data_IF_489426000483
#
_entry.id   IF_489426000483
#
_cell.length_a   1.000
_cell.length_b   1.000
_cell.length_c   1.000
_cell.angle_alpha   90.00
_cell.angle_beta   90.00
_cell.angle_gamma   90.00
#
_symmetry.space_group_name_H-M   'P 1'
#
loop_
_entity.id
_entity.type
_entity.pdbx_description
1 polymer ?
#
# COMPACT_ATOMS: atom_id res chain seq x y z
N UNK A 1 -3.86 8.45 50.15
CA UNK A 1 -4.65 9.17 49.33
C UNK A 1 -4.15 10.55 48.52
N UNK A 2 -3.71 9.74 47.35
CA UNK A 2 -4.05 9.21 45.88
C UNK A 2 -3.30 8.70 44.94
N UNK A 3 -3.19 7.40 44.69
CA UNK A 3 -3.52 6.92 43.66
C UNK A 3 -4.00 7.41 42.40
N UNK A 4 -2.76 7.92 40.98
CA UNK A 4 -3.63 7.44 39.78
C UNK A 4 -2.17 6.95 38.90
N UNK A 5 -2.28 6.49 38.26
CA UNK A 5 -0.88 5.31 37.34
C UNK A 5 -0.41 5.96 36.39
N UNK A 6 0.91 5.40 36.13
CA UNK A 6 1.51 5.82 34.80
C UNK A 6 0.49 4.91 33.19
N UNK A 7 0.86 6.13 32.77
CA UNK A 7 -0.23 5.37 31.19
C UNK A 7 1.48 5.68 30.14
N UNK A 8 2.93 4.37 30.68
CA UNK A 8 3.57 4.75 28.79
C UNK A 8 2.81 4.07 28.12
N UNK A 9 3.03 4.40 26.91
CA UNK A 9 2.16 4.57 25.76
C UNK A 9 2.78 3.19 25.31
N UNK A 10 2.33 2.33 25.20
CA UNK A 10 2.43 0.62 24.69
C UNK A 10 2.27 1.05 23.31
N UNK A 11 3.65 1.66 22.94
CA UNK A 11 3.75 1.27 21.43
C UNK A 11 3.42 -0.40 20.85
N UNK A 12 2.44 -0.90 20.47
CA UNK A 12 2.09 -1.90 20.34
C UNK A 12 2.66 -2.63 19.48
N UNK A 13 3.73 -3.49 19.79
CA UNK A 13 4.77 -4.06 18.67
C UNK A 13 3.57 -4.61 17.61
N UNK A 14 4.39 -4.37 16.59
CA UNK A 14 3.20 -4.73 15.49
C UNK A 14 2.70 -5.95 14.98
N UNK A 15 1.63 -6.54 14.52
CA UNK A 15 1.27 -8.23 14.93
C UNK A 15 2.86 -9.11 14.27
N UNK A 16 2.64 -10.13 14.60
CA UNK A 16 3.85 -10.91 13.87
C UNK A 16 3.54 -11.21 12.68
N UNK A 17 4.30 -10.93 11.25
CA UNK A 17 4.01 -10.46 10.33
C UNK A 17 4.04 -9.27 9.51
N UNK A 18 3.56 -8.40 10.25
CA UNK A 18 3.70 -6.75 9.33
C UNK A 18 4.66 -6.10 9.53
N UNK A 19 5.53 -6.68 10.14
CA UNK A 19 7.28 -6.05 10.39
C UNK A 19 7.83 -6.92 8.86
N UNK A 20 7.59 -8.53 9.11
CA UNK A 20 8.56 -8.89 7.94
C UNK A 20 7.70 -8.59 6.12
N UNK A 21 6.08 -8.31 6.25
CA UNK A 21 5.69 -7.89 5.12
C UNK A 21 6.12 -6.30 4.51
N UNK A 22 6.41 -5.61 5.98
CA UNK A 22 7.01 -4.29 5.46
C UNK A 22 8.45 -3.87 4.79
N UNK A 23 9.16 -5.12 5.39
CA UNK A 23 10.48 -5.15 4.63
C UNK A 23 10.54 -5.67 4.06
N UNK A 24 10.09 -6.83 3.28
CA UNK A 24 9.96 -7.51 1.72
C UNK A 24 9.14 -6.43 1.26
N UNK A 25 8.62 -5.52 0.99
CA UNK A 25 7.63 -4.95 0.47
C UNK A 25 8.69 -4.00 0.29
N UNK A 26 9.17 -2.92 1.26
CA UNK A 26 10.30 -2.15 1.23
C UNK A 26 11.67 -2.37 0.09
N UNK A 27 12.40 -3.57 0.69
CA UNK A 27 13.44 -3.92 -0.10
C UNK A 27 13.45 -4.61 -1.21
N UNK A 28 12.03 -5.26 -1.81
CA UNK A 28 12.18 -5.48 -3.36
C UNK A 28 12.83 -5.06 -4.36
N UNK A 29 13.62 -5.12 -5.18
CA UNK A 29 14.14 -4.56 -6.72
C UNK A 29 12.86 -4.61 -7.17
N UNK A 30 12.15 -4.99 -6.82
CA UNK A 30 10.46 -4.70 -7.88
C UNK A 30 9.50 -3.91 -7.65
N UNK A 31 8.84 -3.46 -8.73
CA UNK A 31 7.59 -2.17 -8.52
C UNK A 31 7.11 -3.39 -7.80
N UNK A 32 6.25 -2.59 -6.42
CA UNK A 32 5.21 -3.31 -5.46
C UNK A 32 4.46 -1.87 -5.32
N UNK A 33 2.86 -2.70 -5.14
CA UNK A 33 1.70 -1.74 -4.78
C UNK A 33 0.88 -2.22 -4.36
N UNK A 34 0.27 -2.25 -3.32
CA UNK A 34 -1.45 -2.13 -2.79
C UNK A 34 -2.41 -1.55 -3.37
N UNK A 35 -3.20 -2.25 -3.34
CA UNK A 35 -4.33 -1.39 -3.93
C UNK A 35 -5.31 -1.69 -3.05
N UNK A 36 -6.54 -1.21 -2.92
CA UNK A 36 -7.90 -1.26 -2.38
C UNK A 36 -8.96 -1.47 -3.44
N UNK A 37 -10.05 -1.67 -3.05
CA UNK A 37 -11.07 -2.62 -3.78
C UNK A 37 -11.41 -1.17 -5.13
N UNK A 38 -11.29 -0.08 -4.64
CA UNK A 38 -12.07 1.43 -5.08
C UNK A 38 -10.55 1.24 -6.23
N UNK A 39 -9.53 0.91 -6.15
CA UNK A 39 -8.23 1.30 -7.34
C UNK A 39 -7.15 1.60 -6.67
N UNK A 40 -7.18 2.33 -5.72
CA UNK A 40 -6.86 3.32 -4.95
C UNK A 40 -5.44 2.84 -4.56
N UNK A 41 -4.20 3.27 -4.26
CA UNK A 41 -2.72 3.10 -4.15
C UNK A 41 -3.03 3.03 -2.67
N UNK A 42 -2.89 2.00 -1.07
CA UNK A 42 -2.83 2.55 0.08
C UNK A 42 -1.31 2.06 0.45
N UNK A 43 -0.27 1.30 -0.44
CA UNK A 43 0.97 1.41 -0.01
C UNK A 43 1.78 1.09 -1.29
N UNK A 44 2.93 2.08 -1.50
CA UNK A 44 3.81 1.57 -2.85
C UNK A 44 5.13 1.50 -1.82
N UNK A 45 6.09 0.43 -2.62
CA UNK A 45 7.24 1.05 -2.86
C UNK A 45 8.20 1.71 -3.33
N UNK A 46 9.62 1.73 -3.03
CA UNK A 46 10.54 2.56 -3.18
C UNK A 46 10.93 2.30 -4.65
N UNK A 47 10.93 1.35 -5.00
CA UNK A 47 11.42 1.08 -6.28
C UNK A 47 10.01 1.23 -7.49
N UNK A 48 8.71 1.30 -7.10
CA UNK A 48 8.03 1.24 -8.02
C UNK A 48 7.93 3.27 -8.47
N UNK A 49 7.59 3.49 -7.27
CA UNK A 49 8.02 5.08 -7.32
C UNK A 49 8.90 5.45 -8.10
N UNK A 50 10.26 4.69 -7.85
CA UNK A 50 11.43 5.35 -8.88
C UNK A 50 11.24 5.04 -10.20
N UNK A 51 10.18 3.54 -10.27
CA UNK A 51 10.28 3.45 -11.93
C UNK A 51 9.04 4.27 -12.54
N UNK A 52 8.22 4.89 -11.87
CA UNK A 52 7.25 5.39 -12.64
C UNK A 52 7.53 7.52 -12.21
N UNK A 53 8.75 7.61 -11.65
CA UNK A 53 9.33 8.87 -11.55
C UNK A 53 8.34 10.00 -10.31
N UNK A 54 7.43 9.45 -9.55
CA UNK A 54 6.42 9.77 -8.91
C UNK A 54 6.87 10.01 -6.92
N UNK A 55 6.63 10.80 -6.25
CA UNK A 55 6.96 10.98 -5.38
C UNK A 55 6.10 9.73 -4.10
N UNK A 56 6.11 8.51 -3.30
CA UNK A 56 4.87 8.16 -2.40
C UNK A 56 3.49 8.50 -1.74
N UNK A 57 3.86 10.16 -1.80
CA UNK A 57 2.95 10.62 -1.35
C UNK A 57 1.94 10.89 -2.47
N UNK A 58 2.09 11.52 -3.83
CA UNK A 58 1.77 11.33 -4.89
C UNK A 58 0.58 10.22 -5.30
N UNK A 59 1.51 9.28 -5.23
CA UNK A 59 0.92 7.88 -5.81
C UNK A 59 -0.55 7.75 -4.77
N UNK A 60 0.17 7.31 -3.59
CA UNK A 60 -1.25 7.57 -2.36
C UNK A 60 -2.05 8.57 -2.49
N UNK A 61 -2.11 9.13 -3.34
CA UNK A 61 -3.71 10.14 -3.64
C UNK A 61 -4.07 9.42 -5.02
N UNK A 62 -3.61 8.87 -5.73
CA UNK A 62 -3.88 8.43 -7.05
C UNK A 62 -4.59 6.87 -6.75
N UNK A 63 -5.40 6.66 -8.16
CA UNK A 63 -5.71 4.91 -8.78
C UNK A 63 -4.92 4.66 -9.63
N UNK A 64 -4.88 3.31 -9.54
CA UNK A 64 -3.84 2.53 -11.18
C UNK A 64 -3.82 3.09 -12.32
N UNK A 65 -5.58 3.16 -12.31
CA UNK A 65 -6.14 3.97 -13.85
C UNK A 65 -4.98 5.49 -14.35
N UNK A 66 -5.10 6.42 -13.30
CA UNK A 66 -4.20 7.47 -13.29
C UNK A 66 -2.74 7.32 -14.23
N UNK A 67 -2.30 5.95 -14.05
CA UNK A 67 -0.86 5.35 -14.51
C UNK A 67 -0.72 4.67 -15.57
N UNK A 68 -2.20 4.15 -15.18
CA UNK A 68 -2.15 2.99 -16.85
C UNK A 68 -2.72 4.12 -18.16
N UNK A 69 -1.72 3.01 -19.23
CA UNK A 69 -1.93 3.94 -20.64
C UNK A 69 -4.06 3.65 -20.84
N UNK A 70 -4.42 4.43 -21.32
CA UNK A 70 -6.10 4.46 -21.78
C UNK A 70 -6.52 3.21 -22.16
N UNK A 71 -5.48 2.32 -23.06
CA UNK A 71 -6.30 1.09 -23.99
C UNK A 71 -5.98 0.12 -23.11
N UNK A 72 -4.99 0.31 -21.83
CA UNK A 72 -5.11 -1.18 -20.82
C UNK A 72 -6.09 -0.92 -19.56
N UNK A 73 -6.63 0.52 -18.88
CA UNK A 73 -7.16 0.52 -17.87
C UNK A 73 -8.59 -0.48 -18.07
N UNK A 74 -9.39 -0.64 -18.83
CA UNK A 74 -10.54 -1.68 -18.86
C UNK A 74 -9.91 -3.35 -18.53
N UNK A 75 -9.37 -3.63 -19.15
CA UNK A 75 -8.25 -4.78 -19.12
C UNK A 75 -7.74 -4.99 -17.35
N UNK A 76 -7.29 -3.86 -17.26
CA UNK A 76 -6.82 -4.15 -15.38
C UNK A 76 -7.14 -3.87 -14.77
N UNK A 77 -8.89 -2.84 -14.83
CA UNK A 77 -9.85 -2.76 -14.10
C UNK A 77 -10.45 -4.49 -13.96
N UNK A 78 -10.67 -4.98 -14.74
CA UNK A 78 -11.55 -6.77 -15.25
C UNK A 78 -10.92 -7.40 -14.26
N UNK A 79 -9.43 -7.27 -14.32
CA UNK A 79 -8.49 -7.98 -13.62
C UNK A 79 -8.36 -8.00 -12.06
N UNK A 80 -9.22 -6.50 -11.65
CA UNK A 80 -8.57 -5.99 -10.15
C UNK A 80 -9.76 -6.76 -9.74
N UNK A 81 -11.32 -6.26 -10.28
CA UNK A 81 -12.63 -6.65 -10.01
C UNK A 81 -13.03 -7.86 -10.06
N UNK A 82 -12.13 -8.56 -10.49
CA UNK A 82 -12.87 -10.57 -11.22
C UNK A 82 -12.35 -10.93 -9.45
N UNK A 83 -11.52 -10.83 -8.93
CA UNK A 83 -11.34 -11.40 -7.24
C UNK A 83 -12.50 -11.11 -6.47
N UNK A 84 -13.10 -10.05 -6.69
CA UNK A 84 -14.45 -10.12 -5.60
C UNK A 84 -15.86 -11.04 -5.53
N UNK A 85 -15.79 -11.60 -6.72
CA UNK A 85 -16.81 -12.68 -6.98
C UNK A 85 -16.57 -14.28 -6.74
N UNK A 86 -15.40 -14.77 -5.55
CA UNK A 86 -15.52 -16.17 -5.75
C UNK A 86 -15.60 -16.34 -4.29
#
# INVERSE_FOLDING_TARGET
MNMTEPAAGAEKAPPPGETQFRDILEQAPIGMALLSLDGRFTRVNRAFCEILGYEPEELLKLTFTAITHPDDIQKDQDFVLRRSEE
#
